data_IF_636246366693
#
_entry.id   IF_636246366693
#
_cell.length_a   1.000
_cell.length_b   1.000
_cell.length_c   1.000
_cell.angle_alpha   90.00
_cell.angle_beta   90.00
_cell.angle_gamma   90.00
#
_symmetry.space_group_name_H-M   'P 1'
#
loop_
_entity.id
_entity.type
_entity.pdbx_description
1 polymer ?
#
# COMPACT_ATOMS: atom_id res chain seq x y z
N UNK A 1 2.13 27.96 -11.49
CA UNK A 1 2.05 27.44 -10.78
C UNK A 1 1.40 25.79 -10.36
N UNK A 2 2.08 25.06 -10.79
CA UNK A 2 0.91 23.71 -10.30
C UNK A 2 0.12 23.68 -9.25
N UNK A 3 -1.53 23.44 -9.18
CA UNK A 3 -2.19 23.60 -8.05
C UNK A 3 -2.16 22.26 -7.61
N UNK A 4 -1.32 21.46 -8.11
CA UNK A 4 -1.10 20.18 -7.46
C UNK A 4 -0.49 20.34 -5.97
N UNK A 5 -1.22 19.54 -4.79
CA UNK A 5 -0.69 19.93 -3.57
C UNK A 5 -0.07 18.26 -3.27
N UNK A 6 0.65 18.16 -4.05
CA UNK A 6 2.22 17.12 -4.09
C UNK A 6 3.39 17.40 -5.04
N UNK A 7 4.46 17.16 -4.94
CA UNK A 7 6.06 17.12 -5.67
C UNK A 7 5.65 16.33 -6.99
N UNK A 8 6.70 16.12 -7.69
CA UNK A 8 6.79 15.59 -8.70
C UNK A 8 8.44 15.39 -8.29
N UNK A 9 8.97 13.48 -8.42
CA UNK A 9 10.31 13.34 -8.71
C UNK A 9 10.46 12.70 -10.44
N UNK A 10 11.26 13.46 -11.33
CA UNK A 10 11.61 12.62 -12.61
C UNK A 10 12.68 11.31 -12.27
N UNK A 11 12.49 10.38 -12.80
CA UNK A 11 13.07 9.14 -12.89
C UNK A 11 13.72 9.21 -14.20
N UNK A 12 12.99 9.73 -15.02
CA UNK A 12 13.79 9.29 -16.63
C UNK A 12 13.37 7.79 -17.01
N UNK A 13 13.97 7.02 -17.68
CA UNK A 13 13.89 5.99 -18.16
C UNK A 13 14.22 4.71 -17.03
N UNK A 14 13.51 4.15 -16.45
CA UNK A 14 13.20 2.52 -15.60
C UNK A 14 13.43 1.57 -16.18
N UNK A 15 14.30 0.67 -15.71
CA UNK A 15 14.48 -0.55 -15.98
C UNK A 15 13.90 -1.49 -15.22
N UNK A 16 12.59 -1.99 -15.56
CA UNK A 16 11.88 -2.63 -14.54
C UNK A 16 12.54 -4.54 -14.53
N UNK A 17 11.63 -5.34 -13.12
CA UNK A 17 12.60 -6.49 -13.47
C UNK A 17 11.92 -7.34 -14.38
N UNK A 18 11.15 -6.99 -14.92
CA UNK A 18 10.30 -7.47 -15.99
C UNK A 18 11.61 -7.64 -17.36
N UNK A 19 12.25 -6.94 -17.30
CA UNK A 19 13.82 -6.74 -18.27
C UNK A 19 13.08 -5.17 -19.36
N UNK A 20 11.38 -4.90 -19.29
CA UNK A 20 11.08 -3.90 -19.77
C UNK A 20 11.37 -2.43 -19.65
N UNK A 21 11.32 -1.20 -20.18
CA UNK A 21 11.78 0.12 -20.01
C UNK A 21 10.14 0.57 -19.38
N UNK A 22 9.95 1.60 -18.38
CA UNK A 22 8.87 2.67 -17.69
C UNK A 22 9.68 3.89 -18.56
N UNK A 23 9.34 4.30 -19.20
CA UNK A 23 9.82 5.81 -20.00
C UNK A 23 8.80 6.87 -19.24
N UNK A 24 10.07 7.71 -19.02
CA UNK A 24 9.62 8.95 -18.61
C UNK A 24 8.70 9.14 -17.12
N UNK A 25 9.66 7.96 -16.36
CA UNK A 25 8.53 7.59 -15.29
C UNK A 25 8.86 8.62 -14.07
N UNK A 26 7.56 8.58 -13.51
CA UNK A 26 7.82 9.60 -12.30
C UNK A 26 7.32 9.26 -11.27
N UNK A 27 7.51 9.66 -10.10
CA UNK A 27 6.78 9.54 -8.55
C UNK A 27 6.47 11.34 -8.13
N UNK A 28 4.99 11.09 -8.15
CA UNK A 28 4.40 12.04 -6.92
C UNK A 28 4.70 11.84 -5.60
N UNK A 29 4.83 12.70 -4.80
CA UNK A 29 5.21 12.04 -3.25
C UNK A 29 4.48 13.77 -2.57
N UNK A 30 4.56 13.66 -1.50
CA UNK A 30 4.27 14.89 -0.48
C UNK A 30 5.11 15.05 0.82
N UNK A 31 5.45 15.76 1.49
CA UNK A 31 6.47 15.92 2.51
C UNK A 31 5.78 16.73 3.76
N UNK A 32 6.03 16.23 4.42
CA UNK A 32 5.01 17.34 6.06
C UNK A 32 6.67 17.27 7.13
N UNK A 33 6.32 18.41 7.80
CA UNK A 33 7.36 18.85 8.92
C UNK A 33 9.11 18.90 8.06
N UNK A 34 9.95 18.89 8.96
CA UNK A 34 11.40 19.55 8.36
C UNK A 34 11.98 18.20 8.24
N UNK A 35 13.16 18.07 7.73
CA UNK A 35 14.29 17.58 7.71
C UNK A 35 15.64 17.70 8.56
N UNK A 36 15.41 17.47 9.38
CA UNK A 36 16.64 17.89 10.65
C UNK A 36 17.79 17.24 10.03
N UNK A 37 19.44 18.45 10.88
CA UNK A 37 20.27 18.69 10.09
C UNK A 37 20.86 17.05 10.07
N UNK A 38 21.07 15.89 10.68
CA UNK A 38 21.29 14.86 11.11
C UNK A 38 20.78 13.83 9.60
N UNK A 39 19.45 14.40 9.03
CA UNK A 39 18.50 13.31 8.45
C UNK A 39 18.40 12.04 9.05
N UNK A 40 17.97 12.10 10.67
CA UNK A 40 17.87 10.22 11.16
C UNK A 40 15.84 10.71 12.08
N UNK A 41 15.19 11.41 11.39
CA UNK A 41 14.07 11.90 11.65
C UNK A 41 12.91 11.82 10.75
N UNK A 42 13.65 10.55 9.71
CA UNK A 42 12.99 9.89 8.89
C UNK A 42 11.74 9.02 8.36
N UNK A 43 10.62 9.95 8.04
CA UNK A 43 9.44 8.40 8.13
C UNK A 43 8.76 8.73 6.97
N UNK A 44 9.07 7.25 6.13
CA UNK A 44 8.46 7.30 5.28
C UNK A 44 6.86 6.41 5.24
N UNK A 45 5.95 7.14 4.50
CA UNK A 45 4.57 6.89 4.65
C UNK A 45 4.15 5.98 2.97
N UNK A 46 3.87 5.07 2.10
CA UNK A 46 3.82 4.58 1.24
C UNK A 46 2.01 4.53 1.21
N UNK A 47 2.08 4.82 -0.34
CA UNK A 47 0.47 4.50 -0.57
C UNK A 47 0.05 2.98 -0.55
N UNK A 48 -1.62 2.44 -0.07
CA UNK A 48 -1.91 1.71 -0.21
C UNK A 48 -2.65 1.45 -1.49
N UNK A 49 -3.09 0.04 -1.88
CA UNK A 49 -4.11 -0.02 -2.94
C UNK A 49 -5.45 1.22 -3.91
N UNK A 50 -5.92 1.67 -2.89
CA UNK A 50 -6.82 2.35 -3.03
C UNK A 50 -6.20 3.70 -2.38
N UNK A 51 -5.25 3.48 -1.71
CA UNK A 51 -4.34 4.97 -1.18
C UNK A 51 -3.96 6.30 -2.24
N UNK A 52 -3.90 7.28 -1.28
CA UNK A 52 -3.22 8.44 -1.74
C UNK A 52 -2.42 8.99 -0.79
N UNK A 53 -1.75 9.98 -1.52
CA UNK A 53 -0.52 10.91 -0.44
C UNK A 53 -1.58 11.01 0.93
N UNK A 54 -2.94 12.14 0.78
CA UNK A 54 -4.02 12.66 1.31
C UNK A 54 -4.43 11.79 2.24
N UNK A 55 -5.00 10.55 1.75
CA UNK A 55 -5.32 9.27 2.56
C UNK A 55 -4.08 8.93 3.71
N UNK A 56 -3.34 9.09 3.26
CA UNK A 56 -2.09 8.92 4.94
C UNK A 56 -2.25 9.87 5.67
N UNK A 57 -2.61 11.64 5.23
CA UNK A 57 -2.87 11.81 6.20
C UNK A 57 -3.51 11.83 7.80
N UNK A 58 -4.50 10.80 7.30
CA UNK A 58 -4.68 10.42 8.51
C UNK A 58 -4.19 9.61 9.68
N UNK A 59 -3.19 9.20 9.48
CA UNK A 59 -2.15 7.82 10.29
C UNK A 59 -0.98 9.15 10.79
N UNK A 60 -0.76 10.50 11.06
CA UNK A 60 -0.09 11.17 10.89
C UNK A 60 -0.67 12.71 11.79
N UNK A 61 -0.42 13.14 12.54
CA UNK A 61 -0.81 14.78 13.04
C UNK A 61 0.10 15.06 14.62
N UNK A 62 -0.34 16.27 14.78
CA UNK A 62 0.22 17.13 16.13
C UNK A 62 -0.01 16.34 17.20
N UNK A 63 -0.88 15.11 17.69
CA UNK A 63 -1.41 14.60 18.67
C UNK A 63 -0.94 13.26 18.44
N UNK A 64 -0.24 12.86 17.17
CA UNK A 64 -0.27 11.28 17.14
C UNK A 64 1.24 11.18 17.94
N UNK A 65 1.69 9.59 17.19
CA UNK A 65 3.01 9.25 17.46
C UNK A 65 3.99 9.50 16.29
N UNK A 66 3.64 9.40 15.15
CA UNK A 66 3.97 10.04 13.80
C UNK A 66 3.60 11.72 14.16
N UNK A 67 4.25 12.47 13.77
CA UNK A 67 3.89 13.61 14.52
C UNK A 67 4.92 15.16 12.95
N UNK A 68 4.93 16.07 12.69
CA UNK A 68 5.60 16.69 11.55
C UNK A 68 6.37 17.67 12.16
N UNK A 69 6.03 18.13 13.48
CA UNK A 69 6.20 18.67 14.44
C UNK A 69 8.30 18.06 14.80
N UNK A 70 8.28 16.60 14.52
CA UNK A 70 9.31 16.31 15.40
C UNK A 70 9.82 15.23 14.30
N UNK A 71 8.92 15.20 12.90
CA UNK A 71 9.59 13.81 12.09
C UNK A 71 9.09 14.37 10.73
N UNK A 72 10.20 14.18 9.47
CA UNK A 72 10.04 14.44 8.31
C UNK A 72 9.31 13.74 7.44
N UNK A 73 8.42 13.87 7.33
CA UNK A 73 7.27 12.56 6.70
C UNK A 73 7.20 12.35 5.23
N UNK A 74 7.26 11.41 4.39
CA UNK A 74 7.34 11.13 3.32
C UNK A 74 6.35 10.30 2.93
N UNK A 75 5.25 10.74 2.65
CA UNK A 75 3.84 10.20 1.46
C UNK A 75 4.26 9.79 -0.03
N UNK A 76 4.48 8.83 -0.43
CA UNK A 76 5.23 8.07 -1.74
C UNK A 76 3.55 7.48 -2.16
N UNK A 77 3.80 8.09 -4.07
CA UNK A 77 2.23 7.57 -4.59
C UNK A 77 2.81 6.77 -5.25
N UNK A 78 2.30 5.23 -5.04
CA UNK A 78 2.53 4.05 -5.63
C UNK A 78 2.52 4.86 -7.51
N UNK A 79 3.60 3.77 -8.49
CA UNK A 79 3.71 3.62 -9.92
C UNK A 79 2.17 3.04 -9.94
N UNK A 80 1.25 3.45 -10.89
CA UNK A 80 -0.16 2.80 -11.27
C UNK A 80 -1.35 3.42 -10.67
N UNK A 81 -0.56 4.85 -9.43
CA UNK A 81 -2.52 4.89 -8.76
C UNK A 81 -2.61 6.14 -9.00
N UNK A 82 -2.47 6.48 -10.43
CA UNK A 82 -2.94 8.00 -11.29
C UNK A 82 -2.02 8.81 -10.80
N UNK A 83 -1.58 9.38 -9.79
CA UNK A 83 -0.32 10.35 -9.10
C UNK A 83 0.79 10.36 -9.93
N UNK A 84 1.78 9.26 -9.59
CA UNK A 84 3.01 8.60 -9.86
C UNK A 84 2.74 7.73 -11.54
N UNK A 85 3.63 7.44 -12.23
CA UNK A 85 3.38 7.20 -13.48
C UNK A 85 2.34 6.01 -13.64
N UNK A 86 1.62 5.77 -14.57
CA UNK A 86 0.17 5.30 -14.43
C UNK A 86 -0.26 4.79 -15.99
N UNK A 87 -0.88 3.39 -15.90
CA UNK A 87 -1.79 3.62 -17.50
C UNK A 87 -2.78 4.87 -17.82
N UNK A 88 -2.85 5.55 -17.10
CA UNK A 88 -3.78 6.55 -17.48
C UNK A 88 -3.15 7.85 -17.58
N UNK A 89 -1.83 7.89 -17.06
CA UNK A 89 -0.92 9.19 -17.37
C UNK A 89 0.39 8.89 -17.73
N UNK A 90 0.50 7.46 -18.60
CA UNK A 90 2.14 7.58 -19.14
C UNK A 90 1.75 7.72 -20.20
N UNK A 91 3.18 7.94 -21.79
CA UNK A 91 3.14 8.43 -22.64
C UNK A 91 3.11 7.18 -23.74
N UNK A 92 2.19 7.62 -24.37
CA UNK A 92 1.80 7.34 -26.08
C UNK A 92 1.92 5.30 -26.22
N UNK A 93 2.96 4.85 -26.28
CA UNK A 93 3.54 3.34 -26.67
C UNK A 93 2.75 2.66 -25.13
N UNK A 94 3.27 3.16 -24.10
CA UNK A 94 2.74 2.13 -22.73
C UNK A 94 1.46 3.07 -22.08
N UNK A 95 0.56 3.77 -23.05
CA UNK A 95 -1.04 4.39 -22.30
C UNK A 95 -1.92 3.32 -21.83
N UNK A 96 -2.28 2.93 -21.20
CA UNK A 96 -3.81 1.60 -21.04
C UNK A 96 -3.41 0.52 -20.67
N UNK A 97 -3.76 -0.64 -21.84
CA UNK A 97 -3.47 -1.57 -21.36
C UNK A 97 -2.32 -2.06 -21.60
N UNK A 98 -1.38 -1.08 -23.05
CA UNK A 98 0.27 -1.23 -22.89
C UNK A 98 1.63 -0.70 -21.75
N UNK A 99 0.96 -0.62 -20.91
CA UNK A 99 1.49 -0.58 -19.63
C UNK A 99 2.27 -1.58 -18.89
N UNK A 100 3.77 -1.30 -18.65
CA UNK A 100 4.37 -2.48 -18.33
C UNK A 100 3.82 -2.82 -16.96
N UNK A 101 4.48 -4.23 -17.03
CA UNK A 101 4.09 -4.66 -15.60
C UNK A 101 5.14 -4.23 -14.38
N UNK A 102 4.52 -4.06 -13.30
CA UNK A 102 5.15 -3.10 -12.38
C UNK A 102 5.19 -3.91 -10.84
N UNK A 103 6.29 -4.67 -9.98
CA UNK A 103 6.57 -5.01 -9.58
C UNK A 103 6.47 -4.30 -8.06
N UNK A 104 6.48 -5.20 -6.85
CA UNK A 104 7.23 -4.13 -5.52
C UNK A 104 8.58 -4.03 -5.53
N UNK A 105 9.06 -4.99 -5.99
CA UNK A 105 10.70 -4.45 -6.34
C UNK A 105 11.20 -3.27 -7.11
N UNK A 106 9.99 -3.03 -7.95
CA UNK A 106 10.08 -1.76 -8.93
C UNK A 106 9.60 -0.42 -8.20
N UNK A 107 8.96 -0.56 -7.43
CA UNK A 107 8.16 0.86 -6.49
C UNK A 107 8.85 0.63 -5.05
N UNK A 108 10.16 -0.26 -4.96
CA UNK A 108 11.26 0.42 -4.00
C UNK A 108 12.64 1.04 -4.47
N UNK A 109 12.49 0.13 -5.22
CA UNK A 109 13.58 0.52 -6.34
C UNK A 109 13.63 2.50 -6.35
N UNK A 110 12.32 2.61 -7.06
CA UNK A 110 11.75 3.89 -7.57
C UNK A 110 11.99 4.68 -6.10
N UNK A 111 11.34 4.45 -5.30
CA UNK A 111 11.49 5.35 -3.90
C UNK A 111 12.59 5.04 -3.49
N UNK A 112 13.53 4.20 -3.62
CA UNK A 112 14.48 4.39 -2.97
C UNK A 112 15.56 5.69 -3.85
N UNK A 113 15.45 5.94 -5.07
CA UNK A 113 16.17 6.98 -5.81
C UNK A 113 15.56 8.05 -5.57
N UNK A 114 14.38 8.15 -5.12
CA UNK A 114 13.38 9.64 -4.63
C UNK A 114 14.44 10.27 -3.28
N UNK A 115 14.44 9.13 -2.23
CA UNK A 115 14.72 9.47 -0.98
C UNK A 115 16.12 9.49 -0.78
N UNK A 116 17.12 8.83 -1.80
CA UNK A 116 18.36 9.38 -1.77
C UNK A 116 18.73 10.29 -2.87
N UNK A 117 18.52 10.72 -3.86
CA UNK A 117 18.90 11.13 -4.87
C UNK A 117 18.11 12.89 -4.55
N UNK A 118 16.81 12.91 -4.13
CA UNK A 118 16.60 14.30 -4.24
C UNK A 118 16.64 14.47 -2.45
N UNK A 119 16.35 13.88 -1.61
CA UNK A 119 16.68 14.38 -0.04
C UNK A 119 18.10 14.16 0.45
N UNK A 120 18.75 13.07 -0.28
CA UNK A 120 20.09 12.68 0.24
C UNK A 120 20.17 12.29 1.45
N UNK A 121 19.12 11.22 1.66
CA UNK A 121 18.88 10.55 2.89
C UNK A 121 19.25 8.94 2.72
N UNK A 122 20.16 8.15 4.28
CA UNK A 122 20.68 7.32 3.59
C UNK A 122 20.43 6.29 4.95
N UNK A 123 19.87 6.80 6.44
CA UNK A 123 19.10 6.37 6.92
C UNK A 123 17.47 6.40 7.01
N UNK A 124 16.25 5.48 7.25
CA UNK A 124 14.62 6.27 7.05
C UNK A 124 14.75 5.26 8.99
N UNK A 125 14.12 6.40 9.48
CA UNK A 125 14.22 5.93 10.91
C UNK A 125 12.76 4.66 11.25
N UNK A 126 11.88 5.33 10.40
CA UNK A 126 9.95 4.31 10.21
C UNK A 126 9.77 4.25 8.83
N UNK A 127 9.37 3.04 9.06
CA UNK A 127 8.43 3.08 7.28
C UNK A 127 7.28 2.20 8.09
N UNK A 128 6.00 2.56 7.88
CA UNK A 128 4.51 2.52 8.52
C UNK A 128 4.16 2.30 7.30
N UNK A 129 3.05 1.39 7.10
CA UNK A 129 1.98 1.12 6.26
C UNK A 129 0.91 -0.11 6.78
N UNK A 130 -0.39 0.57 5.90
CA UNK A 130 -1.27 -0.16 5.98
C UNK A 130 -1.69 -0.86 4.75
N UNK A 131 -1.95 -2.61 4.42
CA UNK A 131 -2.11 -3.21 3.79
C UNK A 131 -1.09 -3.02 2.72
N UNK A 132 -1.22 -2.96 1.50
CA UNK A 132 0.06 -2.37 0.13
C UNK A 132 1.06 -1.88 0.84
N UNK A 133 0.84 -1.02 1.42
CA UNK A 133 1.49 -0.10 1.99
C UNK A 133 2.71 -0.69 3.12
N UNK A 134 1.63 -1.61 3.67
CA UNK A 134 2.80 -2.94 4.54
C UNK A 134 3.45 -3.33 4.02
N UNK A 135 2.81 -3.73 2.53
CA UNK A 135 3.95 -4.49 2.54
C UNK A 135 5.45 -4.09 1.40
N UNK A 136 5.05 -2.98 0.77
CA UNK A 136 6.34 -1.89 0.52
C UNK A 136 6.98 -2.20 2.06
N UNK A 137 6.88 -1.91 3.33
CA UNK A 137 7.32 -1.34 4.29
C UNK A 137 8.34 -2.96 4.66
N UNK A 138 8.10 -4.41 4.45
CA UNK A 138 8.72 -5.49 4.31
C UNK A 138 9.63 -5.24 3.12
N UNK A 139 8.86 -5.03 1.74
CA UNK A 139 10.19 -5.06 0.59
C UNK A 139 11.10 -4.10 1.00
N UNK A 140 10.98 -2.55 1.27
CA UNK A 140 12.18 -2.02 1.92
C UNK A 140 13.04 -2.30 2.65
N UNK A 141 12.49 -3.41 4.08
CA UNK A 141 13.29 -3.42 4.70
C UNK A 141 14.42 -4.76 4.26
N UNK A 142 13.91 -5.65 3.62
CA UNK A 142 14.63 -6.77 2.49
C UNK A 142 15.49 -6.25 1.76
N UNK A 143 15.13 -5.49 0.72
CA UNK A 143 15.64 -4.81 -0.30
C UNK A 143 17.06 -3.84 0.14
N UNK A 144 16.67 -2.77 0.91
CA UNK A 144 18.09 -2.35 1.62
C UNK A 144 18.09 -1.79 3.22
N UNK A 145 18.21 -3.14 3.62
CA UNK A 145 18.73 -3.51 5.31
C UNK A 145 18.93 -3.01 6.10
N UNK A 146 20.11 -2.01 5.22
CA UNK A 146 21.49 -1.39 6.23
C UNK A 146 20.31 -0.29 6.25
N UNK A 147 19.85 0.24 5.56
CA UNK A 147 18.87 1.75 5.36
C UNK A 147 18.17 1.97 6.24
N UNK A 148 16.96 0.82 6.59
CA UNK A 148 15.36 0.81 7.14
C UNK A 148 16.12 0.61 8.72
N UNK A 149 15.61 1.37 9.56
CA UNK A 149 15.67 1.57 11.01
C UNK A 149 14.62 0.60 11.87
N UNK A 150 13.76 0.82 11.39
CA UNK A 150 12.36 0.42 12.23
C UNK A 150 11.38 0.28 10.76
N UNK A 151 10.16 -1.06 10.70
CA UNK A 151 9.03 -0.98 10.17
C UNK A 151 7.98 -1.51 11.00
N UNK A 152 6.92 -0.97 10.53
CA UNK A 152 5.43 -0.87 11.13
C UNK A 152 4.35 -1.89 9.59
N UNK A 153 4.60 -2.58 9.56
CA UNK A 153 3.34 -3.36 8.63
C UNK A 153 2.22 -4.03 9.30
N UNK A 154 1.18 -3.16 8.95
CA UNK A 154 -0.52 -3.37 9.70
C UNK A 154 -1.24 -3.96 8.60
N UNK A 155 -2.30 -4.55 9.36
CA UNK A 155 -2.67 -5.19 7.99
C UNK A 155 -2.15 -6.02 6.63
N UNK A 156 -1.14 -6.31 6.84
CA UNK A 156 -0.17 -6.25 5.25
C UNK A 156 0.47 -7.88 5.87
N UNK A 157 1.56 -8.01 4.23
CA UNK A 157 2.37 -9.45 4.54
C UNK A 157 3.05 -9.12 3.52
N UNK A 158 4.48 -9.71 3.58
CA UNK A 158 5.69 -9.79 3.16
C UNK A 158 5.53 -10.48 1.93
N UNK A 159 4.35 -11.20 1.80
CA UNK A 159 4.31 -12.24 0.43
C UNK A 159 2.72 -12.24 0.24
N UNK A 160 2.19 -12.19 -0.92
CA UNK A 160 0.88 -12.84 -1.00
C UNK A 160 0.56 -13.99 -0.89
N UNK A 161 0.08 -14.53 0.42
CA UNK A 161 -0.73 -15.92 0.20
C UNK A 161 -1.58 -15.96 -1.30
N UNK A 162 -1.98 -17.62 -1.43
CA UNK A 162 -2.67 -18.20 -2.30
C UNK A 162 -4.39 -17.54 -1.69
N UNK A 163 -4.97 -17.67 -0.80
CA UNK A 163 -5.87 -16.99 -0.48
C UNK A 163 -5.88 -15.47 -0.92
N UNK A 164 -4.95 -14.70 -0.55
CA UNK A 164 -5.05 -13.79 -0.98
C UNK A 164 -5.75 -13.74 -2.51
N UNK A 165 -4.48 -14.12 -3.49
CA UNK A 165 -4.48 -14.04 -4.47
C UNK A 165 -5.61 -14.80 -5.03
N UNK A 166 -6.79 -15.42 -4.82
CA UNK A 166 -8.01 -15.67 -4.91
C UNK A 166 -8.63 -14.66 -4.90
N UNK A 167 -8.86 -13.87 -4.01
CA UNK A 167 -9.45 -12.63 -3.81
C UNK A 167 -9.51 -11.63 -5.12
N UNK A 168 -7.89 -11.24 -5.07
CA UNK A 168 -7.90 -10.48 -6.36
C UNK A 168 -7.84 -11.24 -7.66
N UNK A 169 -8.16 -12.34 -7.39
CA UNK A 169 -8.60 -12.96 -9.16
C UNK A 169 -10.11 -12.79 -9.51
N UNK A 170 -11.09 -12.61 -8.18
CA UNK A 170 -12.45 -12.47 -8.08
C UNK A 170 -12.72 -10.93 -8.75
N UNK A 171 -12.24 -10.27 -8.02
CA UNK A 171 -12.24 -8.58 -8.18
C UNK A 171 -11.94 -8.47 -9.32
N UNK A 172 -10.79 -8.67 -9.72
CA UNK A 172 -9.95 -8.39 -11.54
C UNK A 172 -11.15 -8.88 -12.28
N UNK A 173 -11.93 -10.67 -11.84
CA UNK A 173 -12.61 -11.09 -13.06
C UNK A 173 -13.91 -10.23 -12.84
N UNK A 174 -14.32 -9.28 -11.86
CA UNK A 174 -15.54 -9.23 -11.76
C UNK A 174 -15.58 -7.82 -12.38
N UNK A 175 -14.07 -6.86 -12.95
CA UNK A 175 -14.22 -5.53 -13.31
C UNK A 175 -13.94 -6.21 -15.19
N UNK A 176 -12.76 -7.29 -15.47
CA UNK A 176 -12.80 -7.30 -16.57
C UNK A 176 -14.09 -8.35 -17.53
N UNK A 177 -14.90 -8.29 -16.81
CA UNK A 177 -16.99 -8.93 -17.14
C UNK A 177 -16.82 -8.07 -18.16
N UNK A 178 -16.85 -6.80 -17.90
CA UNK A 178 -17.35 -5.50 -18.49
C UNK A 178 -16.86 -5.45 -20.25
N UNK A 179 -18.26 -6.18 -21.15
CA UNK A 179 -17.66 -5.17 -22.30
C UNK A 179 -16.99 -4.10 -22.89
N UNK A 180 -17.25 -3.06 -22.04
CA UNK A 180 -16.83 -2.12 -22.40
C UNK A 180 -15.28 -2.04 -21.53
N UNK A 181 -14.75 -2.93 -21.03
CA UNK A 181 -13.38 -2.81 -20.65
C UNK A 181 -12.29 -3.28 -21.55
N UNK A 182 -12.77 -3.89 -22.94
CA UNK A 182 -12.04 -4.75 -23.58
C UNK A 182 -10.82 -4.84 -23.70
N UNK A 183 -10.57 -5.54 -22.61
CA UNK A 183 -9.10 -5.84 -22.36
C UNK A 183 -8.25 -4.73 -22.16
N UNK A 184 -8.61 -3.76 -21.76
CA UNK A 184 -8.28 -2.72 -21.31
C UNK A 184 -7.45 -1.84 -22.53
N UNK A 185 -7.84 -1.83 -23.17
CA UNK A 185 -8.67 -0.31 -24.41
C UNK A 185 -9.99 -0.10 -24.42
N UNK A 186 -10.60 0.68 -23.90
CA UNK A 186 -11.43 1.53 -23.72
C UNK A 186 -11.63 2.97 -24.19
N UNK A 187 -12.42 3.57 -24.96
CA UNK A 187 -12.10 5.11 -24.94
C UNK A 187 -13.69 5.82 -23.95
N UNK A 188 -13.98 4.55 -23.20
CA UNK A 188 -14.85 5.09 -21.74
C UNK A 188 -14.83 4.18 -20.79
N UNK A 189 -15.28 4.62 -19.27
CA UNK A 189 -14.88 3.43 -18.50
C UNK A 189 -15.95 2.65 -18.46
N UNK A 190 -15.20 1.34 -18.12
CA UNK A 190 -16.06 0.31 -17.52
C UNK A 190 -16.63 -0.04 -16.45
N UNK A 191 -17.84 0.93 -16.75
CA UNK A 191 -18.38 1.81 -15.40
C UNK A 191 -19.16 0.32 -14.69
N UNK A 192 -19.62 -0.72 -15.56
CA UNK A 192 -20.73 -1.99 -14.81
C UNK A 192 -19.57 -2.35 -14.01
N UNK A 193 -18.44 -2.70 -14.53
CA UNK A 193 -17.08 -3.63 -14.21
C UNK A 193 -16.27 -3.14 -13.03
N UNK A 194 -15.72 -1.56 -12.95
CA UNK A 194 -16.06 -0.82 -11.90
C UNK A 194 -16.98 -1.18 -10.69
N UNK A 195 -18.11 -0.86 -10.81
CA UNK A 195 -19.10 -1.37 -9.98
C UNK A 195 -19.17 -2.80 -9.44
N UNK A 196 -19.04 -3.61 -10.01
CA UNK A 196 -18.71 -4.91 -9.88
C UNK A 196 -17.87 -5.23 -8.62
N UNK A 197 -16.40 -4.66 -9.61
CA UNK A 197 -15.42 -4.83 -8.68
C UNK A 197 -15.84 -4.40 -7.19
N UNK A 198 -16.08 -2.96 -7.17
CA UNK A 198 -16.30 -2.30 -5.48
C UNK A 198 -17.31 -3.01 -4.95
N UNK A 199 -18.71 -4.03 -5.28
CA UNK A 199 -18.83 -4.93 -4.44
C UNK A 199 -18.43 -5.88 -3.79
N UNK A 200 -17.83 -6.20 -4.56
CA UNK A 200 -16.91 -7.91 -4.71
C UNK A 200 -15.56 -7.36 -3.68
N UNK A 201 -15.20 -6.71 -3.49
CA UNK A 201 -14.13 -5.36 -2.57
C UNK A 201 -14.54 -5.51 -1.57
N UNK A 202 -15.45 -4.98 -1.27
CA UNK A 202 -16.53 -4.60 -0.11
C UNK A 202 -16.52 -5.68 0.79
N UNK A 203 -16.98 -6.85 0.16
CA UNK A 203 -17.19 -7.99 0.99
C UNK A 203 -15.84 -8.93 1.18
N UNK A 204 -15.35 -8.36 0.93
CA UNK A 204 -13.54 -8.96 1.64
C UNK A 204 -12.60 -8.09 2.40
N UNK A 205 -13.18 -6.83 2.18
CA UNK A 205 -12.62 -5.69 3.39
C UNK A 205 -13.37 -5.68 4.58
N UNK A 206 -14.55 -5.97 4.86
CA UNK A 206 -14.92 -6.21 6.03
C UNK A 206 -15.34 -7.56 6.40
N UNK A 207 -15.36 -7.76 7.82
CA UNK A 207 -15.39 -8.85 8.42
C UNK A 207 -17.19 -10.09 8.27
N UNK A 208 -17.33 -11.28 8.51
CA UNK A 208 -19.01 -11.10 8.40
C UNK A 208 -19.54 -10.79 9.98
N UNK A 209 -18.46 -10.49 11.06
CA UNK A 209 -19.15 -10.12 12.04
C UNK A 209 -19.81 -8.89 12.16
N UNK A 210 -18.53 -7.94 11.38
CA UNK A 210 -18.99 -6.72 10.77
C UNK A 210 -20.76 -6.65 10.34
N UNK A 211 -20.55 -7.47 9.53
CA UNK A 211 -21.96 -7.14 8.75
C UNK A 211 -23.27 -7.57 9.52
N UNK A 212 -22.99 -8.78 10.67
CA UNK A 212 -24.16 -9.69 11.52
C UNK A 212 -24.19 -8.68 12.85
N UNK A 213 -23.33 -7.77 12.85
CA UNK A 213 -23.81 -6.73 13.78
C UNK A 213 -24.05 -5.46 13.64
N UNK A 214 -24.21 -5.33 12.14
CA UNK A 214 -24.54 -4.08 11.48
C UNK A 214 -23.74 -3.21 11.91
N UNK A 215 -22.47 -3.27 11.83
CA UNK A 215 -21.24 -1.95 12.34
C UNK A 215 -21.59 -0.89 11.19
N UNK A 216 -21.85 -1.32 9.89
CA UNK A 216 -22.35 -0.58 8.90
C UNK A 216 -22.56 1.29 8.92
N UNK A 217 -23.74 1.03 10.33
CA UNK A 217 -24.88 1.83 10.29
C UNK A 217 -23.89 2.99 11.25
N UNK A 218 -22.84 2.81 12.03
CA UNK A 218 -22.17 3.47 12.89
C UNK A 218 -21.37 4.14 11.91
N UNK A 219 -20.85 3.91 10.41
CA UNK A 219 -20.62 5.07 9.39
C UNK A 219 -21.35 5.57 8.69
N UNK A 220 -22.31 5.81 9.19
CA UNK A 220 -23.88 6.33 8.52
C UNK A 220 -24.97 5.74 7.39
N UNK A 221 -24.74 4.37 7.12
CA UNK A 221 -25.36 3.42 6.19
C UNK A 221 -26.80 2.59 6.41
N UNK A 222 -27.77 2.90 6.18
CA UNK A 222 -28.46 2.71 6.49
C UNK A 222 -29.08 1.42 6.42
N UNK A 223 -28.59 0.69 5.44
CA UNK A 223 -28.52 -0.62 4.54
C UNK A 223 -27.09 -1.37 4.74
N UNK A 224 -27.10 -2.43 3.93
CA UNK A 224 -26.03 -2.76 3.09
C UNK A 224 -26.23 -2.79 2.23
N UNK A 225 -26.86 -2.16 1.71
CA UNK A 225 -27.50 -1.87 0.15
C UNK A 225 -27.00 -0.42 0.18
N UNK A 226 -26.80 0.34 0.87
CA UNK A 226 -26.31 1.76 0.36
C UNK A 226 -24.81 2.19 0.76
N UNK A 227 -23.71 1.18 1.87
CA UNK A 227 -22.73 0.58 1.54
C UNK A 227 -22.19 0.17 0.32
N UNK A 228 -23.02 -1.18 -0.24
CA UNK A 228 -21.97 -0.79 -1.26
C UNK A 228 -22.43 0.01 -2.54
N UNK A 229 -23.32 0.73 -2.72
CA UNK A 229 -23.80 1.91 -3.32
C UNK A 229 -22.26 2.93 -3.40
N UNK A 230 -21.94 3.08 -1.76
CA UNK A 230 -20.97 4.16 -1.95
C UNK A 230 -19.37 3.25 -2.39
N UNK A 231 -19.16 1.85 -2.06
CA UNK A 231 -17.92 1.26 -3.18
C UNK A 231 -17.66 1.33 -4.09
N UNK A 232 -19.17 0.83 -5.03
CA UNK A 232 -19.84 1.40 -6.64
C UNK A 232 -19.03 2.80 -6.53
N UNK A 233 -19.19 3.65 -5.97
CA UNK A 233 -19.28 5.15 -6.06
C UNK A 233 -17.88 5.30 -6.26
N UNK A 234 -16.86 5.22 -5.03
CA UNK A 234 -15.86 5.43 -5.28
C UNK A 234 -15.10 4.76 -6.20
N UNK A 235 -15.16 3.46 -6.48
CA UNK A 235 -14.36 2.85 -7.73
C UNK A 235 -14.69 3.25 -9.15
N UNK A 236 -15.82 4.05 -9.14
CA UNK A 236 -16.03 4.66 -10.32
C UNK A 236 -15.60 6.12 -10.44
N UNK A 237 -15.81 7.21 -9.69
CA UNK A 237 -15.36 8.22 -9.63
C UNK A 237 -14.01 8.71 -9.37
N UNK A 238 -13.11 7.72 -8.06
CA UNK A 238 -11.96 8.21 -8.26
C UNK A 238 -11.09 7.18 -8.64
N UNK A 239 -11.52 5.98 -9.64
CA UNK A 239 -10.17 5.25 -10.04
C UNK A 239 -10.43 4.83 -11.77
N UNK A 240 -9.09 4.58 -12.06
CA UNK A 240 -9.52 4.09 -13.48
C UNK A 240 -9.31 2.81 -13.60
N UNK A 241 -9.69 2.03 -14.62
CA UNK A 241 -9.62 0.49 -14.52
C UNK A 241 -8.29 0.17 -14.66
N UNK A 242 -7.69 0.40 -15.29
CA UNK A 242 -6.14 -0.04 -15.91
C UNK A 242 -5.24 0.25 -14.94
N UNK A 243 -5.32 1.56 -13.73
CA UNK A 243 -4.75 1.88 -12.54
C UNK A 243 -4.99 1.01 -11.59
N UNK A 244 -5.97 0.68 -11.32
CA UNK A 244 -6.37 -0.59 -10.15
C UNK A 244 -6.03 -1.48 -11.09
N UNK A 245 -6.03 -2.45 -11.72
CA UNK A 245 -5.51 -3.70 -12.50
C UNK A 245 -4.42 -3.83 -12.58
N UNK A 246 -3.17 -2.73 -12.40
CA UNK A 246 -1.89 -2.58 -12.67
C UNK A 246 -1.41 -3.04 -11.21
N UNK A 247 -2.44 -1.74 -10.05
CA UNK A 247 -1.76 -1.83 -8.65
C UNK A 247 -2.35 -3.23 -8.40
N UNK A 248 -3.25 -4.08 -8.45
CA UNK A 248 -3.91 -5.08 -8.07
C UNK A 248 -2.67 -6.44 -8.85
N UNK A 249 -2.25 -6.46 -9.90
CA UNK A 249 -1.52 -7.50 -10.29
C UNK A 249 0.20 -6.99 -9.48
N UNK A 250 0.59 -6.03 -9.13
CA UNK A 250 1.81 -5.45 -8.38
C UNK A 250 1.67 -6.59 -6.76
N UNK A 251 0.17 -6.49 -6.30
CA UNK A 251 -0.52 -7.30 -5.23
C UNK A 251 -0.35 -8.41 -5.35
N UNK A 252 -0.63 -8.88 -6.27
CA UNK A 252 -1.02 -10.39 -6.43
C UNK A 252 0.62 -11.06 -6.72
N UNK A 253 1.78 -10.50 -7.24
CA UNK A 253 3.01 -10.97 -7.22
C UNK A 253 3.27 -10.79 -6.00
N UNK A 254 2.92 -9.70 -5.42
CA UNK A 254 4.00 -9.34 -4.16
C UNK A 254 4.60 -10.38 -3.30
N UNK A 255 5.88 -10.57 -3.01
CA UNK A 255 6.89 -11.22 -2.60
C UNK A 255 8.13 -10.69 -2.06
N UNK A 256 8.59 -10.64 -1.10
CA UNK A 256 10.20 -9.42 -0.81
C UNK A 256 11.17 -10.51 -1.28
N UNK A 257 11.31 -12.08 -1.72
CA UNK A 257 12.22 -12.50 -2.37
C UNK A 257 12.33 -12.91 -3.73
N UNK A 258 11.31 -12.11 -4.88
CA UNK A 258 11.53 -11.75 -5.91
C UNK A 258 12.82 -10.62 -6.12
N UNK A 259 13.50 -11.42 -7.48
CA UNK A 259 14.76 -10.06 -7.88
C UNK A 259 16.03 -11.48 -7.38
N UNK A 260 17.16 -10.83 -8.42
CA UNK A 260 18.28 -11.28 -7.89
C UNK A 260 19.15 -11.64 -6.59
N UNK A 261 18.63 -10.72 -6.06
CA UNK A 261 19.38 -10.72 -4.54
C UNK A 261 18.83 -12.01 -3.35
N UNK A 262 17.84 -12.63 -3.19
CA UNK A 262 17.34 -13.38 -2.93
C UNK A 262 16.72 -14.88 -3.46
N UNK A 263 17.18 -14.88 -4.91
CA UNK A 263 16.46 -15.69 -5.76
C UNK A 263 15.13 -16.49 -5.33
N UNK A 264 13.71 -15.97 -5.27
CA UNK A 264 12.72 -17.03 -4.66
C UNK A 264 13.11 -17.32 -3.36
N UNK A 265 13.84 -17.32 -2.55
CA UNK A 265 14.18 -17.98 -1.25
C UNK A 265 13.66 -16.74 0.05
N UNK A 266 12.42 -17.22 0.23
CA UNK A 266 11.15 -16.28 0.92
C UNK A 266 12.13 -16.00 2.78
N UNK A 267 12.35 -17.29 2.83
CA UNK A 267 13.05 -17.64 4.65
C UNK A 267 14.02 -16.30 4.34
N UNK A 268 14.90 -17.17 3.81
CA UNK A 268 16.53 -15.66 3.56
C UNK A 268 16.09 -14.48 3.39
N UNK A 269 14.49 -13.86 2.69
CA UNK A 269 14.52 -12.38 2.82
C UNK A 269 14.21 -12.05 4.24
N UNK A 270 13.64 -12.86 4.65
CA UNK A 270 12.47 -12.24 5.99
C UNK A 270 13.94 -12.42 6.89
N UNK A 271 15.15 -13.67 7.18
CA UNK A 271 15.94 -13.39 8.23
C UNK A 271 17.01 -12.32 7.99
N UNK A 272 16.82 -11.39 6.57
CA UNK A 272 17.79 -10.28 6.11
C UNK A 272 17.32 -9.00 6.59
N UNK A 273 16.23 -9.07 7.27
CA UNK A 273 15.40 -7.87 6.87
C UNK A 273 16.35 -7.38 9.09
N UNK A 274 17.48 -6.32 9.37
CA UNK A 274 17.47 -5.76 10.37
C UNK A 274 16.80 -5.03 10.65
N UNK A 275 15.72 -4.29 10.50
CA UNK A 275 15.06 -2.95 10.96
C UNK A 275 14.51 -3.64 12.38
N UNK A 276 14.08 -3.36 13.61
CA UNK A 276 12.97 -3.04 14.55
C UNK A 276 11.65 -3.43 13.63
N UNK A 277 11.07 -4.45 13.98
CA UNK A 277 9.69 -4.79 13.14
C UNK A 277 9.05 -5.06 14.25
N UNK A 278 7.92 -4.29 14.39
CA UNK A 278 6.34 -4.69 14.85
C UNK A 278 5.75 -4.87 14.15
N UNK A 279 4.81 -5.90 13.62
CA UNK A 279 3.55 -6.43 12.67
C UNK A 279 2.35 -6.25 13.89
N UNK A 280 1.16 -5.89 13.12
CA UNK A 280 -0.10 -5.46 14.06
C UNK A 280 -0.66 -6.20 12.82
N UNK A 281 -0.83 -7.68 12.90
CA UNK A 281 -2.24 -8.02 12.28
C UNK A 281 -3.22 -7.82 12.68
N UNK A 282 -4.89 -7.82 12.03
CA UNK A 282 -6.24 -7.80 12.44
C UNK A 282 -6.89 -9.06 12.47
N UNK A 283 -7.32 -9.59 13.80
CA UNK A 283 -7.94 -10.84 13.67
C UNK A 283 -9.38 -11.54 12.84
N UNK A 284 -9.67 -10.54 12.08
CA UNK A 284 -10.72 -11.00 11.45
C UNK A 284 -10.33 -10.16 9.60
N UNK A 285 -9.16 -9.81 9.55
CA UNK A 285 -8.48 -9.87 8.10
C UNK A 285 -8.83 -10.95 7.02
N UNK A 286 -9.53 -10.21 6.22
CA UNK A 286 -9.37 -11.03 5.01
C UNK A 286 -8.52 -11.63 4.06
N UNK A 287 -7.91 -10.20 4.16
CA UNK A 287 -6.69 -10.06 2.90
C UNK A 287 -4.77 -10.52 3.44
N UNK A 288 -5.10 -10.00 4.63
CA UNK A 288 -3.36 -10.43 5.57
C UNK A 288 -4.22 -11.22 6.82
N UNK A 289 -4.67 -12.47 6.76
CA UNK A 289 -4.73 -13.27 8.20
C UNK A 289 -3.99 -13.45 9.09
N UNK A 290 -3.80 -13.24 10.66
CA UNK A 290 -3.07 -13.23 11.42
C UNK A 290 -1.76 -14.64 11.10
N UNK A 291 -2.17 -15.80 10.74
CA UNK A 291 -1.34 -17.27 10.42
C UNK A 291 -0.51 -16.54 9.46
N UNK A 292 -0.67 -15.70 8.69
CA UNK A 292 0.83 -15.02 7.61
C UNK A 292 1.72 -14.27 8.12
N UNK A 293 1.10 -13.60 9.01
CA UNK A 293 2.58 -12.71 9.79
C UNK A 293 2.97 -13.50 11.16
N UNK A 294 1.88 -14.61 11.99
CA UNK A 294 2.51 -15.52 12.46
C UNK A 294 4.24 -16.37 12.09
N UNK A 295 3.76 -17.03 10.93
CA UNK A 295 5.24 -17.23 10.04
C UNK A 295 6.37 -16.47 10.01
N UNK A 296 6.07 -15.12 9.26
CA UNK A 296 6.78 -14.11 9.02
C UNK A 296 7.78 -13.72 9.84
N UNK A 297 6.54 -13.30 11.05
CA UNK A 297 7.35 -13.00 12.67
C UNK A 297 9.03 -14.16 13.22
N UNK A 298 8.33 -15.49 12.86
CA UNK A 298 9.57 -16.76 13.19
C UNK A 298 10.91 -16.35 12.75
N UNK A 299 10.29 -15.70 11.30
CA UNK A 299 11.69 -15.42 10.76
C UNK A 299 12.48 -14.47 10.72
N UNK A 300 12.26 -13.45 11.29
CA UNK A 300 12.59 -11.75 10.95
C UNK A 300 13.35 -11.80 12.75
N UNK A 301 14.02 -11.19 12.68
CA UNK A 301 15.19 -11.25 14.24
C UNK A 301 14.85 -10.76 15.19
N UNK A 302 14.25 -9.48 14.82
CA UNK A 302 14.11 -7.92 15.27
C UNK A 302 12.21 -7.68 15.72
N UNK A 303 11.66 -8.93 15.40
CA UNK A 303 9.98 -8.64 15.64
C UNK A 303 9.36 -8.85 16.75
N UNK A 304 8.40 -7.79 16.70
CA UNK A 304 7.21 -8.37 17.77
C UNK A 304 6.31 -8.77 17.08
N UNK A 305 5.25 -9.37 17.22
CA UNK A 305 4.04 -9.34 16.65
C UNK A 305 2.66 -9.19 17.33
N UNK A 306 1.61 -8.34 17.02
CA UNK A 306 0.82 -7.40 17.94
C UNK A 306 -0.26 -7.67 17.12
N UNK A 307 -1.00 -8.52 17.59
CA UNK A 307 -2.20 -9.59 17.09
C UNK A 307 -3.54 -8.57 17.30
N UNK A 308 -4.20 -7.62 16.90
CA UNK A 308 -4.97 -6.43 17.34
C UNK A 308 -6.80 -7.40 17.02
N UNK A 309 -7.35 -7.53 18.19
CA UNK A 309 -8.54 -8.01 18.08
C UNK A 309 -9.69 -6.69 17.71
N UNK A 310 -10.39 -7.27 16.56
CA UNK A 310 -11.33 -6.41 15.98
C UNK A 310 -12.37 -7.38 15.30
N UNK A 311 -13.03 -6.38 15.16
CA UNK A 311 -14.75 -7.50 13.83
C UNK A 311 -14.74 -6.11 12.84
N UNK A 312 -13.94 -5.19 12.68
CA UNK A 312 -14.27 -4.05 11.35
C UNK A 312 -12.99 -5.51 10.03
N UNK A 313 -12.75 -5.97 10.48
CA UNK A 313 -11.82 -7.02 9.69
C UNK A 313 -10.55 -5.96 9.14
N UNK A 314 -10.07 -5.78 7.34
CA UNK A 314 -9.13 -5.26 7.11
C UNK A 314 -8.99 -3.79 7.48
N UNK A 315 -10.58 -3.16 7.08
CA UNK A 315 -11.11 -1.83 7.55
C UNK A 315 -11.10 -1.72 8.76
N UNK A 316 -10.23 -1.75 10.39
CA UNK A 316 -10.10 -1.79 10.96
C UNK A 316 -9.13 -0.08 11.19
N UNK A 317 -8.03 -1.28 9.99
CA UNK A 317 -7.05 0.42 9.83
C UNK A 317 -7.10 1.43 9.19
N UNK A 318 -8.76 1.71 8.26
CA UNK A 318 -9.03 2.94 8.08
C UNK A 318 -8.82 4.00 9.22
N UNK A 319 -8.56 5.34 9.00
CA UNK A 319 -8.34 6.56 9.81
C UNK A 319 -9.86 6.73 10.75
N UNK A 320 -10.11 6.83 11.78
CA UNK A 320 -11.16 6.94 12.11
C UNK A 320 -12.17 6.32 12.71
N UNK A 321 -12.16 4.43 12.02
CA UNK A 321 -12.76 3.61 12.12
C UNK A 321 -12.48 2.87 13.67
N UNK A 322 -11.25 2.71 14.02
CA UNK A 322 -11.16 2.75 15.64
C UNK A 322 -9.92 3.34 16.36
N UNK A 323 -10.72 3.73 16.88
CA UNK A 323 -9.75 4.87 18.20
C UNK A 323 -8.38 3.89 18.98
N UNK A 324 -9.38 2.43 19.07
CA UNK A 324 -8.22 1.56 19.82
C UNK A 324 -7.32 0.92 18.79
N UNK A 325 -7.59 0.48 17.26
CA UNK A 325 -6.39 0.50 16.52
C UNK A 325 -5.46 1.74 16.63
N UNK A 326 -6.21 2.89 16.71
CA UNK A 326 -5.16 4.05 16.66
C UNK A 326 -4.66 4.34 17.25
N UNK A 327 -4.65 3.69 18.62
CA UNK A 327 -3.91 3.73 19.85
C UNK A 327 -2.86 2.79 20.12
N UNK A 328 -3.44 1.88 19.15
CA UNK A 328 -2.49 0.38 19.28
C UNK A 328 -0.93 1.19 18.24
N UNK A 329 -1.71 1.58 16.66
CA UNK A 329 -0.76 2.34 15.94
C UNK A 329 0.53 3.53 17.29
N UNK A 330 -0.12 4.24 17.60
CA UNK A 330 0.50 5.56 17.90
C UNK A 330 1.80 4.51 19.19
N UNK A 331 1.39 3.64 20.23
CA UNK A 331 2.26 2.94 21.10
C UNK A 331 3.09 2.04 20.33
N UNK A 332 2.90 1.58 18.82
CA UNK A 332 3.61 0.97 18.49
C UNK A 332 4.69 1.65 17.87
N UNK A 333 4.50 2.73 16.94
CA UNK A 333 5.59 3.79 16.50
C UNK A 333 6.29 4.46 17.61
N UNK A 334 5.76 4.93 18.88
CA UNK A 334 6.67 5.18 19.93
C UNK A 334 7.70 3.70 20.64
N UNK A 335 7.32 2.74 20.68
CA UNK A 335 8.07 1.74 20.82
C UNK A 335 9.28 1.26 19.87
N UNK A 336 8.95 1.75 18.55
CA UNK A 336 10.18 1.82 17.43
C UNK A 336 11.04 2.50 17.07
N UNK A 337 10.47 4.08 17.85
CA UNK A 337 11.52 5.62 17.54
C UNK A 337 12.12 5.80 18.94
N UNK A 338 11.91 4.90 19.66
CA UNK A 338 13.09 4.63 21.40
C UNK A 338 13.89 4.00 20.95
#
# INVERSE_FOLDING_TARGET
MNDNDYDIFELGNVKLVSGEILYSAKLAYKTYGLLNKKKDNVVLLPTFYTGTHKRNEGFFGINRAINPNKHFIISINLLGNGFSTSPSNAKNTQKGANFPEITMWDNIWCQHKLVTQKFNISKIALIAGWSMAGCQSYQWAAQYPDMVEAILPFCASAKTSEHNFVFLEGVKAALCADPAWNNGSYDAPPIRGLKAFGRVYAGWAFSQSFFREKIYKNLGFATVESLLVDWENDHVNNWDANNLLTKLITWQKNDISIGKKYNRNFIQALQNIKAKTIIIPCTHDLYFPPEDNEFEARYIKNCELRTYNSIWGHCVANPGNDKGFETALDKAVNDLLE
#
